data_IF_296359060951
#
_entry.id   IF_296359060951
#
_cell.length_a   1.000
_cell.length_b   1.000
_cell.length_c   1.000
_cell.angle_alpha   90.00
_cell.angle_beta   90.00
_cell.angle_gamma   90.00
#
_symmetry.space_group_name_H-M   'P 1'
#
loop_
_entity.id
_entity.type
_entity.pdbx_description
1 polymer ?
#
# COMPACT_ATOMS: atom_id res chain seq x y z
N UNK A 1 -59.20 -29.74 55.14
CA UNK A 1 -60.29 -28.61 55.55
C UNK A 1 -59.67 -28.07 53.99
N UNK A 2 -60.65 -27.90 53.08
CA UNK A 2 -61.79 -27.42 52.47
C UNK A 2 -61.14 -26.67 51.33
N UNK A 3 -61.38 -27.26 50.50
CA UNK A 3 -62.35 -27.32 49.41
C UNK A 3 -62.99 -25.97 49.03
N UNK A 4 -63.25 -25.86 47.51
CA UNK A 4 -64.33 -24.60 46.54
C UNK A 4 -63.81 -24.93 45.12
N UNK A 5 -64.14 -25.17 44.21
CA UNK A 5 -65.50 -25.80 43.07
C UNK A 5 -64.93 -24.56 41.94
N UNK A 6 -64.77 -25.22 40.90
CA UNK A 6 -65.24 -25.03 39.06
C UNK A 6 -66.76 -24.23 39.41
N UNK A 7 -66.99 -23.83 38.58
CA UNK A 7 -66.79 -24.20 36.76
C UNK A 7 -66.67 -22.93 35.73
N UNK A 8 -66.71 -22.63 34.83
CA UNK A 8 -67.36 -23.20 34.00
C UNK A 8 -67.47 -23.18 32.24
N UNK A 9 -67.35 -23.95 31.01
CA UNK A 9 -66.97 -23.70 30.04
C UNK A 9 -68.08 -22.92 28.87
N UNK A 10 -67.82 -22.23 28.42
CA UNK A 10 -68.88 -22.53 26.92
C UNK A 10 -67.93 -22.41 25.17
N UNK A 11 -67.86 -23.58 24.78
CA UNK A 11 -68.00 -23.77 22.92
C UNK A 11 -69.35 -22.84 22.27
N UNK A 12 -68.53 -22.74 21.28
CA UNK A 12 -69.26 -22.62 20.13
C UNK A 12 -68.18 -22.01 18.72
N UNK A 13 -67.79 -23.38 18.18
CA UNK A 13 -68.42 -23.54 16.92
C UNK A 13 -69.20 -22.82 15.84
N UNK A 14 -68.56 -22.45 14.56
CA UNK A 14 -69.29 -22.34 13.42
C UNK A 14 -68.29 -22.68 12.65
N UNK A 15 -68.43 -23.93 12.10
CA UNK A 15 -67.44 -24.57 10.60
C UNK A 15 -68.60 -23.93 9.60
N UNK A 16 -67.61 -24.51 8.11
CA UNK A 16 -68.59 -24.59 6.96
C UNK A 16 -68.14 -22.97 6.14
N UNK A 17 -67.80 -23.17 5.43
CA UNK A 17 -67.75 -23.60 3.97
C UNK A 17 -66.67 -23.38 3.12
N UNK A 18 -66.02 -23.95 2.30
CA UNK A 18 -64.79 -23.94 0.91
C UNK A 18 -66.37 -24.07 0.00
N UNK A 19 -65.58 -23.05 -1.17
CA UNK A 19 -65.35 -23.60 -2.53
C UNK A 19 -64.68 -22.50 -2.81
N UNK A 20 -63.73 -22.42 -4.12
CA UNK A 20 -63.46 -21.82 -4.82
C UNK A 20 -62.34 -21.46 -5.50
N UNK A 21 -61.49 -22.68 -6.15
CA UNK A 21 -60.21 -22.09 -7.48
C UNK A 21 -60.32 -20.89 -8.04
N UNK A 22 -59.63 -19.71 -7.82
CA UNK A 22 -59.44 -19.17 -9.20
C UNK A 22 -57.72 -18.52 -8.96
N UNK A 23 -57.06 -19.06 -10.08
CA UNK A 23 -55.56 -18.54 -10.32
C UNK A 23 -55.74 -16.95 -11.00
N UNK A 24 -55.43 -16.48 -9.92
CA UNK A 24 -55.34 -15.02 -10.37
C UNK A 24 -53.83 -14.43 -10.38
N UNK A 25 -53.33 -14.21 -12.19
CA UNK A 25 -52.87 -13.70 -12.24
C UNK A 25 -51.91 -12.30 -12.17
N UNK A 26 -50.82 -12.38 -11.83
CA UNK A 26 -49.48 -11.19 -11.30
C UNK A 26 -49.43 -10.09 -12.34
N UNK A 27 -49.94 -9.23 -12.59
CA UNK A 27 -49.57 -8.25 -13.51
C UNK A 27 -48.43 -7.87 -13.61
N UNK A 28 -47.87 -8.35 -15.08
CA UNK A 28 -46.74 -7.94 -15.60
C UNK A 28 -47.29 -6.91 -16.47
N UNK A 29 -46.55 -6.00 -15.71
CA UNK A 29 -46.85 -4.36 -16.27
C UNK A 29 -45.58 -4.42 -17.85
N UNK A 30 -45.92 -4.58 -19.03
CA UNK A 30 -45.78 -5.06 -20.59
C UNK A 30 -46.25 -3.08 -20.50
N UNK A 31 -45.25 -2.92 -20.78
CA UNK A 31 -44.78 -1.56 -21.08
C UNK A 31 -44.48 -1.45 -23.01
N UNK A 32 -45.72 -0.94 -23.55
CA UNK A 32 -45.80 -0.98 -25.08
C UNK A 32 -44.90 0.53 -25.29
N UNK A 33 -44.11 0.77 -26.01
CA UNK A 33 -43.56 2.44 -26.74
C UNK A 33 -44.38 2.52 -28.23
N UNK A 34 -44.63 2.91 -28.43
CA UNK A 34 -45.01 3.58 -30.08
C UNK A 34 -43.53 3.58 -30.69
N UNK A 35 -43.37 2.83 -31.68
CA UNK A 35 -42.11 2.81 -32.84
C UNK A 35 -42.41 4.56 -33.61
N UNK A 36 -41.72 5.27 -32.99
CA UNK A 36 -41.76 6.88 -33.99
C UNK A 36 -40.94 6.92 -34.70
N UNK A 37 -40.61 7.08 -35.68
CA UNK A 37 -39.42 7.58 -36.68
C UNK A 37 -38.95 8.68 -36.24
N UNK A 38 -37.65 8.76 -35.52
CA UNK A 38 -36.64 9.42 -34.88
C UNK A 38 -35.90 10.22 -36.16
N UNK A 39 -36.28 11.80 -37.31
CA UNK A 39 -35.60 11.60 -38.03
C UNK A 39 -34.68 12.75 -37.25
N UNK A 40 -33.20 12.32 -38.32
CA UNK A 40 -31.66 12.40 -37.46
C UNK A 40 -31.58 13.95 -36.79
N UNK A 41 -31.70 14.66 -36.51
CA UNK A 41 -31.25 16.17 -36.06
C UNK A 41 -29.85 15.77 -36.02
N UNK A 42 -29.41 16.45 -37.00
CA UNK A 42 -27.60 16.60 -37.04
C UNK A 42 -27.14 17.67 -35.66
N UNK A 43 -26.44 17.06 -34.86
CA UNK A 43 -26.04 18.10 -33.91
C UNK A 43 -24.53 18.27 -34.05
N UNK A 44 -24.48 19.30 -34.43
CA UNK A 44 -22.89 19.85 -35.05
C UNK A 44 -22.11 19.79 -33.60
N UNK A 45 -21.61 18.87 -33.16
CA UNK A 45 -20.74 18.52 -31.88
C UNK A 45 -19.26 19.62 -32.01
N UNK A 46 -19.53 21.16 -31.39
CA UNK A 46 -18.26 21.94 -31.14
C UNK A 46 -17.59 21.41 -30.63
N UNK A 47 -16.41 20.91 -30.43
CA UNK A 47 -15.26 19.90 -29.38
C UNK A 47 -15.09 21.27 -28.50
N UNK A 48 -15.84 21.38 -27.78
CA UNK A 48 -15.01 22.09 -26.14
C UNK A 48 -14.91 21.37 -25.05
N UNK A 49 -13.49 21.60 -25.45
CA UNK A 49 -12.42 20.72 -24.60
C UNK A 49 -12.37 21.11 -23.07
N UNK A 50 -13.07 20.24 -22.45
CA UNK A 50 -13.11 19.93 -20.98
C UNK A 50 -11.40 19.45 -20.48
N UNK A 51 -10.98 20.67 -20.21
CA UNK A 51 -9.37 20.66 -19.49
C UNK A 51 -10.12 20.30 -18.22
N UNK A 52 -9.95 18.87 -17.83
CA UNK A 52 -9.87 18.01 -16.61
C UNK A 52 -8.29 18.87 -16.82
N UNK A 53 -7.86 19.73 -15.50
CA UNK A 53 -7.11 19.93 -14.75
C UNK A 53 -7.24 19.46 -13.82
N UNK A 54 -6.74 18.18 -13.09
CA UNK A 54 -6.33 18.02 -11.44
C UNK A 54 -6.30 16.18 -10.96
N UNK A 55 -6.15 15.76 -11.86
CA UNK A 55 -5.12 14.50 -11.50
C UNK A 55 -3.74 14.19 -12.46
N UNK A 56 -2.81 14.70 -11.68
CA UNK A 56 -1.50 13.88 -12.25
C UNK A 56 -1.53 12.57 -12.15
N UNK A 57 -2.39 11.51 -12.91
CA UNK A 57 -2.69 9.96 -12.70
C UNK A 57 -1.45 9.87 -13.62
N UNK A 58 -0.34 9.39 -12.50
CA UNK A 58 0.56 8.30 -12.45
C UNK A 58 0.52 7.29 -13.50
N UNK A 59 1.25 7.17 -14.48
CA UNK A 59 1.36 6.31 -15.23
C UNK A 59 0.84 4.73 -14.78
N UNK A 60 0.28 3.96 -15.82
CA UNK A 60 -0.08 2.41 -15.40
C UNK A 60 1.00 1.72 -14.77
N UNK A 61 1.10 1.72 -13.67
CA UNK A 61 1.64 0.37 -13.22
C UNK A 61 1.37 0.21 -11.80
N UNK A 62 -0.12 0.67 -11.23
CA UNK A 62 -0.06 0.61 -10.03
C UNK A 62 -1.03 -0.71 -9.35
N UNK A 63 0.49 -0.73 -8.68
CA UNK A 63 -0.05 -2.33 -8.03
C UNK A 63 -0.94 -2.06 -7.22
N UNK A 64 -1.65 -2.93 -6.49
CA UNK A 64 -2.83 -2.51 -5.68
C UNK A 64 -2.04 -2.10 -4.33
N UNK A 65 -1.09 -2.33 -4.19
CA UNK A 65 -0.37 -2.26 -3.08
C UNK A 65 -0.11 -0.48 -3.38
N UNK A 66 0.58 -0.02 -4.34
CA UNK A 66 1.05 1.23 -4.47
C UNK A 66 -0.29 1.99 -4.17
N UNK A 67 -1.11 1.54 -4.38
CA UNK A 67 -2.77 2.74 -4.56
C UNK A 67 -3.35 2.56 -2.99
N UNK A 68 -2.78 1.75 -2.60
CA UNK A 68 -3.25 2.07 -0.61
C UNK A 68 -1.96 2.57 0.05
N UNK A 69 -0.94 2.82 -0.36
CA UNK A 69 0.19 3.22 -0.05
C UNK A 69 -0.29 5.02 -0.41
N UNK A 70 -0.38 5.30 -1.51
CA UNK A 70 -0.65 6.76 -1.96
C UNK A 70 -1.95 7.39 -1.25
N UNK A 71 -2.83 6.38 -0.98
CA UNK A 71 -4.07 6.57 0.00
C UNK A 71 -3.64 7.11 1.48
N UNK A 72 -2.70 5.85 2.10
CA UNK A 72 -2.11 6.50 3.51
C UNK A 72 -1.25 7.72 3.44
N UNK A 73 -0.89 8.03 2.48
CA UNK A 73 0.08 8.92 2.52
C UNK A 73 -0.42 10.17 2.21
N UNK A 74 -1.74 10.36 1.70
CA UNK A 74 -2.80 11.50 1.34
C UNK A 74 -3.46 12.27 2.82
N UNK A 75 -3.55 11.12 3.37
CA UNK A 75 -4.69 10.83 4.59
C UNK A 75 -3.55 11.49 5.49
N UNK A 76 -2.10 11.06 5.28
CA UNK A 76 -1.43 11.36 6.83
C UNK A 76 -0.44 12.52 6.13
N UNK A 77 -0.57 12.68 5.43
CA UNK A 77 -0.56 14.31 4.38
C UNK A 77 -1.41 15.69 5.12
N UNK A 78 -2.58 15.01 5.09
CA UNK A 78 -3.60 16.08 5.50
C UNK A 78 -3.57 16.35 6.84
N UNK A 79 -3.45 15.32 7.66
CA UNK A 79 -3.39 15.45 9.04
C UNK A 79 -2.08 16.08 9.73
N UNK A 80 -0.76 16.50 8.82
CA UNK A 80 0.27 16.44 9.01
C UNK A 80 1.06 15.49 10.21
N UNK A 81 0.89 14.29 9.89
CA UNK A 81 1.51 13.39 10.67
C UNK A 81 2.30 12.23 9.77
N UNK A 82 2.69 12.53 8.92
CA UNK A 82 3.82 11.42 7.74
C UNK A 82 4.22 11.07 8.71
N UNK A 83 5.66 11.67 9.50
CA UNK A 83 6.77 10.91 10.17
C UNK A 83 6.19 10.21 10.65
N UNK A 84 5.29 10.19 12.06
CA UNK A 84 4.57 9.50 12.54
C UNK A 84 4.11 7.87 12.30
N UNK A 85 3.24 8.35 10.87
CA UNK A 85 2.86 7.22 10.25
C UNK A 85 4.05 6.70 9.53
N UNK A 86 5.39 7.08 8.78
CA UNK A 86 5.68 5.84 8.52
C UNK A 86 6.89 5.09 9.65
N UNK A 87 6.73 5.90 11.04
CA UNK A 87 7.32 5.38 12.08
C UNK A 87 5.94 4.22 12.62
N UNK A 88 5.01 4.26 12.50
CA UNK A 88 3.63 3.20 12.52
C UNK A 88 3.69 1.76 11.54
N UNK A 89 4.01 2.56 10.36
CA UNK A 89 4.02 1.78 9.35
C UNK A 89 5.12 0.04 9.21
N UNK A 90 6.23 0.90 9.44
CA UNK A 90 7.84 -0.06 9.74
C UNK A 90 7.63 -0.76 10.64
N UNK A 91 7.23 -0.22 12.18
CA UNK A 91 6.70 -1.06 12.88
C UNK A 91 5.84 -2.41 12.83
N UNK A 92 4.63 -2.19 11.89
CA UNK A 92 3.63 -3.40 11.27
C UNK A 92 4.91 -4.05 10.33
N UNK A 93 5.10 -3.27 9.50
CA UNK A 93 6.13 -4.20 8.71
C UNK A 93 7.04 -5.14 9.57
N UNK A 94 7.70 -4.65 10.37
CA UNK A 94 8.15 -5.24 12.22
C UNK A 94 7.75 -6.69 12.43
N UNK A 95 6.45 -6.55 12.14
CA UNK A 95 5.73 -7.69 13.42
C UNK A 95 5.33 -8.59 12.15
N UNK A 96 5.00 -7.85 10.97
CA UNK A 96 4.45 -8.77 9.94
C UNK A 96 5.50 -9.66 9.17
N UNK A 97 6.85 -9.32 9.73
CA UNK A 97 8.00 -10.29 9.43
C UNK A 97 7.86 -11.59 9.96
N UNK A 98 6.66 -11.68 11.08
CA UNK A 98 7.25 -13.27 11.99
C UNK A 98 6.18 -14.10 11.35
N UNK A 99 6.29 -15.11 11.09
CA UNK A 99 5.38 -16.43 9.87
C UNK A 99 4.32 -16.71 10.56
N UNK A 100 4.36 -16.95 11.81
CA UNK A 100 3.47 -17.35 12.81
C UNK A 100 2.01 -15.95 12.26
N UNK A 101 2.50 -14.58 12.03
CA UNK A 101 1.39 -13.04 12.47
C UNK A 101 1.28 -13.46 10.50
N UNK A 102 2.00 -13.50 9.69
CA UNK A 102 1.89 -13.60 8.40
C UNK A 102 0.21 -14.27 8.30
N UNK A 103 0.61 -15.69 8.84
CA UNK A 103 0.17 -16.55 8.18
C UNK A 103 -1.32 -16.85 8.85
N UNK A 104 -1.59 -16.29 10.22
CA UNK A 104 -2.78 -16.20 10.97
C UNK A 104 -3.48 -15.15 9.99
N UNK A 105 -3.18 -13.88 9.62
CA UNK A 105 -3.98 -12.94 8.81
C UNK A 105 -4.16 -13.46 7.19
N UNK A 106 -3.50 -14.24 6.80
CA UNK A 106 -3.52 -15.11 5.14
C UNK A 106 -4.46 -16.12 5.61
N UNK A 107 -4.82 -16.42 6.58
CA UNK A 107 -5.52 -17.74 6.90
C UNK A 107 -7.40 -17.21 6.55
N UNK A 108 -7.93 -17.46 5.53
CA UNK A 108 -9.31 -17.01 4.78
C UNK A 108 -10.26 -17.23 5.96
N UNK A 109 -10.17 -18.65 6.86
CA UNK A 109 -11.20 -19.84 7.41
C UNK A 109 -11.20 -19.06 8.63
N UNK A 110 -10.40 -17.83 9.67
CA UNK A 110 -10.90 -17.00 10.55
C UNK A 110 -11.46 -16.49 10.73
N UNK A 111 -12.96 -15.98 11.58
CA UNK A 111 -13.70 -14.93 11.41
C UNK A 111 -12.98 -13.38 11.67
N UNK A 112 -13.05 -13.10 11.04
CA UNK A 112 -12.80 -11.16 10.56
C UNK A 112 -13.26 -10.30 11.86
N UNK A 113 -14.08 -10.52 12.88
CA UNK A 113 -13.57 -10.38 14.29
C UNK A 113 -12.52 -10.91 15.17
N UNK A 114 -12.14 -11.64 14.78
CA UNK A 114 -10.92 -12.52 15.90
C UNK A 114 -9.68 -11.39 15.32
N UNK A 115 -9.44 -11.55 13.62
CA UNK A 115 -8.72 -10.48 13.18
C UNK A 115 -8.37 -9.25 13.66
N UNK A 116 -9.62 -8.27 13.72
CA UNK A 116 -10.00 -7.23 13.96
C UNK A 116 -9.25 -7.06 15.86
N UNK A 117 -9.69 -8.25 16.49
CA UNK A 117 -9.45 -7.88 17.86
C UNK A 117 -7.93 -7.90 18.02
N UNK A 118 -7.31 -8.65 17.23
CA UNK A 118 -5.50 -9.07 17.18
C UNK A 118 -5.18 -7.43 16.68
N UNK A 119 -5.72 -7.01 15.54
CA UNK A 119 -5.43 -5.73 15.51
C UNK A 119 -5.37 -4.66 16.50
N UNK A 120 -6.23 -4.54 17.10
CA UNK A 120 -6.86 -3.85 18.05
C UNK A 120 -5.52 -4.00 19.22
N UNK A 121 -5.53 -5.08 19.60
CA UNK A 121 -4.54 -5.55 20.75
C UNK A 121 -2.45 -4.73 20.33
N UNK A 122 -2.34 -5.11 18.85
CA UNK A 122 -1.34 -4.67 18.52
C UNK A 122 -1.11 -2.82 18.53
N UNK A 123 -2.76 -2.09 18.25
CA UNK A 123 -2.53 -1.01 18.01
C UNK A 123 -2.28 -0.55 19.30
N UNK A 124 -3.21 -0.95 20.52
CA UNK A 124 -3.06 -0.71 21.79
C UNK A 124 -1.73 -0.76 22.36
N UNK A 125 -0.77 -1.43 21.62
CA UNK A 125 0.14 -2.26 22.45
C UNK A 125 1.44 -0.97 21.77
N UNK A 126 1.43 -0.94 20.72
CA UNK A 126 2.48 -0.15 19.63
C UNK A 126 2.17 1.47 19.64
N UNK A 127 0.68 1.59 20.48
CA UNK A 127 0.57 3.14 20.31
C UNK A 127 0.38 3.90 19.18
N UNK A 128 -0.08 3.24 18.02
CA UNK A 128 -0.49 3.88 16.64
C UNK A 128 -1.84 4.63 16.82
N UNK A 129 -1.36 5.45 15.52
CA UNK A 129 -2.08 6.44 15.52
C UNK A 129 -4.30 6.28 14.86
N UNK A 130 -4.88 7.10 14.79
CA UNK A 130 -6.22 6.50 14.71
C UNK A 130 -6.48 6.16 13.02
N UNK A 131 -5.80 7.16 12.33
CA UNK A 131 -5.66 6.18 11.29
C UNK A 131 -4.95 5.34 10.34
N UNK A 132 -3.82 4.93 11.15
CA UNK A 132 -3.25 3.45 11.11
C UNK A 132 -3.56 2.57 11.59
N UNK A 133 -4.77 2.54 12.28
CA UNK A 133 -5.93 1.35 12.47
C UNK A 133 -6.82 1.32 11.84
N UNK A 134 -7.20 2.52 11.59
CA UNK A 134 -8.80 2.65 10.49
C UNK A 134 -8.18 1.42 9.37
N UNK A 135 -6.88 2.46 8.75
CA UNK A 135 -6.05 1.42 7.82
C UNK A 135 -5.99 0.07 7.44
N UNK A 136 -5.77 -0.41 8.77
CA UNK A 136 -5.44 -1.95 8.88
C UNK A 136 -6.97 -2.63 8.98
N UNK A 137 -7.65 -1.93 9.62
CA UNK A 137 -9.18 -2.38 9.94
C UNK A 137 -9.70 -2.72 8.07
N UNK A 138 -9.23 -1.52 7.21
CA UNK A 138 -9.97 -1.77 5.57
C UNK A 138 -9.23 -2.85 5.35
N UNK A 139 -7.84 -3.29 5.27
CA UNK A 139 -7.31 -3.90 4.55
C UNK A 139 -7.83 -5.71 5.45
N UNK A 140 -8.16 -5.63 6.43
CA UNK A 140 -8.62 -6.72 7.01
C UNK A 140 -10.21 -7.15 6.65
N UNK A 141 -10.95 -5.87 6.09
CA UNK A 141 -12.28 -6.24 5.58
C UNK A 141 -11.98 -6.70 4.59
N UNK A 142 -11.29 -6.05 3.24
CA UNK A 142 -11.23 -6.31 2.11
C UNK A 142 -10.27 -7.26 2.14
N UNK A 143 -9.66 -8.18 3.00
CA UNK A 143 -9.00 -9.50 3.02
C UNK A 143 -7.68 -9.25 1.92
N UNK A 144 -7.06 -8.34 2.20
CA UNK A 144 -5.55 -8.15 0.84
C UNK A 144 -4.94 -7.59 2.56
N UNK A 145 -4.94 -8.46 3.70
CA UNK A 145 -3.81 -7.99 5.41
C UNK A 145 -2.51 -8.49 4.80
N UNK A 146 -2.36 -9.50 3.60
CA UNK A 146 -1.32 -10.44 3.48
C UNK A 146 -0.38 -9.49 2.76
N UNK A 147 -0.73 -8.38 1.70
CA UNK A 147 -0.24 -7.23 0.79
C UNK A 147 0.65 -6.50 2.02
N UNK A 148 0.48 -6.01 2.94
CA UNK A 148 1.26 -5.38 4.32
C UNK A 148 2.10 -5.00 4.02
N UNK A 149 3.71 -5.86 3.63
CA UNK A 149 4.48 -5.88 3.41
C UNK A 149 5.30 -5.56 2.15
N UNK A 150 4.46 -5.70 1.45
CA UNK A 150 4.30 -4.64 0.15
C UNK A 150 4.09 -3.15 0.32
N UNK A 151 2.74 -3.23 0.66
CA UNK A 151 2.01 -1.62 1.13
C UNK A 151 3.13 -0.79 1.88
N UNK A 152 3.69 -1.30 2.77
CA UNK A 152 4.86 -0.69 3.86
C UNK A 152 6.08 -0.01 2.69
N UNK A 153 6.71 -1.44 1.54
CA UNK A 153 7.92 -1.31 0.69
C UNK A 153 7.16 0.18 -0.49
N UNK A 154 6.13 0.08 -0.86
CA UNK A 154 5.40 1.37 -1.54
C UNK A 154 5.10 2.92 -0.49
N UNK A 155 4.83 2.56 0.51
CA UNK A 155 4.47 3.71 1.23
C UNK A 155 5.70 4.57 1.59
N UNK A 156 7.21 3.87 1.65
CA UNK A 156 8.61 4.03 2.30
C UNK A 156 8.74 4.74 0.68
N UNK A 157 8.20 4.58 -0.56
CA UNK A 157 8.63 5.36 -1.95
C UNK A 157 7.87 6.27 -1.59
N UNK A 158 6.56 5.97 -1.78
CA UNK A 158 5.65 7.15 -1.80
C UNK A 158 6.24 8.66 -0.22
N UNK A 159 6.37 8.30 0.89
CA UNK A 159 6.84 8.57 1.61
C UNK A 159 8.60 9.90 0.87
N UNK A 160 9.13 9.06 0.75
CA UNK A 160 10.69 9.59 0.26
C UNK A 160 10.41 11.03 -1.39
N UNK A 161 9.47 10.21 -2.08
CA UNK A 161 8.64 11.35 -2.91
C UNK A 161 8.32 12.86 -1.96
N UNK A 162 7.52 12.64 -1.38
CA UNK A 162 6.69 13.61 -0.81
C UNK A 162 7.32 14.52 0.01
N UNK A 163 8.69 13.77 0.73
CA UNK A 163 9.40 14.79 1.77
C UNK A 163 10.81 15.23 0.81
N UNK A 164 10.60 14.85 -0.20
CA UNK A 164 11.97 15.24 -1.40
C UNK A 164 13.30 14.36 -0.55
N UNK A 165 13.12 13.12 0.09
CA UNK A 165 14.23 12.65 0.65
C UNK A 165 14.88 11.40 -0.36
N UNK A 166 16.34 11.94 -0.09
CA UNK A 166 17.21 10.61 -1.45
C UNK A 166 17.26 9.44 -0.33
N UNK A 167 16.96 7.89 -0.85
CA UNK A 167 17.41 6.74 0.02
C UNK A 167 18.87 6.94 -0.87
N UNK A 168 19.74 6.62 0.16
CA UNK A 168 21.70 6.49 -0.45
C UNK A 168 21.60 4.87 0.68
N UNK A 169 22.08 3.80 0.29
CA UNK A 169 22.45 2.43 0.36
C UNK A 169 24.21 2.45 0.43
N UNK A 170 24.39 2.73 1.46
CA UNK A 170 26.33 2.46 1.53
C UNK A 170 26.47 1.72 2.01
N UNK A 171 27.32 0.49 1.10
CA UNK A 171 27.89 -0.88 1.71
C UNK A 171 29.61 -0.60 1.72
N UNK A 172 29.72 -1.50 2.82
CA UNK A 172 31.20 -1.32 3.22
C UNK A 172 31.53 -2.33 4.07
N UNK A 173 32.68 -2.58 3.58
CA UNK A 173 33.28 -3.87 5.16
C UNK A 173 33.31 -3.74 6.18
N UNK A 174 33.51 -2.65 6.60
CA UNK A 174 33.53 -1.98 8.18
C UNK A 174 32.50 -1.10 8.32
N UNK A 175 32.19 -1.19 9.82
CA UNK A 175 31.29 -0.32 10.08
C UNK A 175 31.51 1.17 10.04
N UNK A 176 31.47 2.38 9.05
CA UNK A 176 31.41 3.72 9.05
C UNK A 176 31.10 4.41 9.88
N UNK A 177 32.19 5.11 10.52
CA UNK A 177 31.67 6.25 11.87
C UNK A 177 30.61 7.47 11.58
N UNK A 178 30.17 7.68 12.25
CA UNK A 178 29.19 8.57 12.27
C UNK A 178 29.30 10.33 11.15
N UNK A 179 30.76 10.68 11.22
CA UNK A 179 31.39 11.47 10.54
C UNK A 179 31.59 11.42 8.76
N UNK A 180 31.84 9.83 8.63
CA UNK A 180 31.93 9.93 7.46
C UNK A 180 30.58 9.74 6.86
N UNK A 181 29.58 8.86 7.20
CA UNK A 181 28.16 8.91 6.84
C UNK A 181 27.48 10.29 6.41
N UNK A 182 27.90 11.24 7.41
CA UNK A 182 27.40 12.71 7.64
C UNK A 182 27.90 13.41 5.73
N UNK A 183 29.25 13.13 5.78
CA UNK A 183 30.37 13.87 4.73
C UNK A 183 29.78 12.77 3.33
N UNK A 184 29.47 11.59 3.26
CA UNK A 184 28.46 10.74 2.10
C UNK A 184 27.59 11.16 2.28
N UNK A 185 26.77 11.82 2.70
CA UNK A 185 25.03 11.91 2.83
C UNK A 185 25.06 13.67 2.32
N UNK A 186 25.96 14.63 2.86
CA UNK A 186 26.82 15.83 2.01
C UNK A 186 26.89 15.58 0.39
N UNK A 187 27.44 14.68 0.23
CA UNK A 187 28.17 14.56 -1.20
C UNK A 187 26.72 14.07 -2.15
N UNK A 188 25.91 13.00 -1.51
CA UNK A 188 24.92 12.64 -2.69
C UNK A 188 23.83 13.95 -2.33
N UNK A 189 23.70 14.52 -1.71
CA UNK A 189 23.21 15.52 -1.76
C UNK A 189 23.17 16.60 -2.33
N UNK A 190 24.52 16.97 -2.38
CA UNK A 190 25.14 17.70 -3.65
C UNK A 190 24.81 17.39 -5.34
N UNK A 191 24.78 15.69 -5.32
CA UNK A 191 24.61 15.19 -6.59
C UNK A 191 23.38 15.11 -7.08
N UNK A 192 22.29 14.97 -6.31
CA UNK A 192 20.85 14.51 -6.52
C UNK A 192 20.11 15.96 -6.28
N UNK A 193 21.09 16.75 -5.90
CA UNK A 193 19.87 18.34 -5.12
C UNK A 193 18.53 17.80 -4.24
N UNK A 194 18.89 17.27 -3.78
CA UNK A 194 17.66 16.43 -2.65
C UNK A 194 17.39 17.45 -1.43
N UNK A 195 16.28 17.30 -0.46
CA UNK A 195 16.61 18.44 0.47
C UNK A 195 17.19 17.22 1.45
N UNK A 196 17.01 16.13 2.05
CA UNK A 196 17.37 15.51 2.63
C UNK A 196 17.78 13.99 2.32
N UNK A 197 18.90 13.76 2.81
CA UNK A 197 19.56 11.78 2.47
C UNK A 197 19.47 10.82 3.56
N UNK A 198 18.02 10.17 3.54
CA UNK A 198 18.44 8.70 4.44
C UNK A 198 19.37 7.79 4.20
N UNK A 199 20.35 7.74 5.04
CA UNK A 199 21.57 6.62 4.37
C UNK A 199 20.95 4.97 5.08
N UNK A 200 20.80 4.39 4.37
CA UNK A 200 20.76 2.94 5.12
C UNK A 200 22.07 2.32 4.68
N UNK A 201 22.78 1.70 5.63
CA UNK A 201 24.32 1.27 5.99
C UNK A 201 24.23 -0.30 5.93
N UNK A 202 24.65 -1.12 4.96
CA UNK A 202 25.15 -2.45 4.45
C UNK A 202 26.33 -2.83 5.05
N UNK A 203 26.64 -4.10 5.55
CA UNK A 203 28.47 -4.93 5.55
C UNK A 203 28.42 -5.73 4.69
N UNK A 204 29.12 -5.46 3.96
CA UNK A 204 29.63 -6.31 2.56
C UNK A 204 31.20 -7.14 3.16
N UNK A 205 31.47 -8.09 3.30
CA UNK A 205 33.04 -8.57 3.51
C UNK A 205 33.50 -9.08 2.59
N UNK A 206 32.49 -9.34 1.43
CA UNK A 206 33.51 -9.43 -0.23
C UNK A 206 33.75 -8.32 -0.73
N UNK A 207 34.23 -6.99 -0.17
CA UNK A 207 34.61 -6.46 -0.56
C UNK A 207 36.21 -5.92 0.59
N UNK A 208 37.17 -5.56 -1.15
CA UNK A 208 38.77 -5.89 -0.32
C UNK A 208 38.83 -4.62 0.81
N UNK A 209 38.36 -3.33 0.38
CA UNK A 209 38.55 -2.13 0.72
C UNK A 209 37.49 -0.98 0.17
N UNK A 210 37.72 0.20 1.32
CA UNK A 210 36.52 1.16 0.42
C UNK A 210 34.85 0.96 0.38
N UNK A 211 34.17 1.60 -0.30
CA UNK A 211 32.77 1.64 -0.40
C UNK A 211 31.82 2.07 -1.44
N UNK A 212 31.06 1.49 -1.40
CA UNK A 212 29.62 1.58 -2.24
C UNK A 212 28.62 2.55 -1.86
N UNK A 213 28.07 3.26 -2.60
CA UNK A 213 26.69 3.98 -2.61
C UNK A 213 25.63 4.27 -3.64
N UNK A 214 25.20 3.27 -3.40
CA UNK A 214 23.44 3.22 -4.57
C UNK A 214 22.47 4.25 -4.08
N UNK A 215 22.41 5.30 -4.78
CA UNK A 215 20.98 6.51 -4.69
C UNK A 215 20.23 6.29 -6.18
N UNK A 216 18.98 7.03 -6.11
CA UNK A 216 18.07 7.00 -7.38
C UNK A 216 17.14 6.42 -6.66
N UNK A 217 15.70 6.59 -7.43
CA UNK A 217 14.43 6.29 -6.84
C UNK A 217 14.03 4.56 -7.38
N UNK A 218 15.36 4.11 -7.96
CA UNK A 218 15.58 2.65 -8.12
C UNK A 218 17.09 2.22 -8.06
N UNK A 219 17.41 2.78 -7.01
CA UNK A 219 19.05 2.31 -7.25
C UNK A 219 19.79 2.14 -8.02
N UNK A 220 19.19 3.11 -9.35
CA UNK A 220 20.10 2.97 -10.54
C UNK A 220 21.31 3.69 -10.39
N UNK A 221 21.65 4.80 -9.39
CA UNK A 221 22.78 4.92 -9.68
C UNK A 221 23.78 4.87 -8.68
N UNK A 222 25.07 4.51 -8.54
CA UNK A 222 26.23 3.54 -8.31
C UNK A 222 27.29 4.66 -7.83
N UNK A 223 27.80 4.87 -6.71
CA UNK A 223 29.04 5.24 -6.61
C UNK A 223 29.77 4.20 -6.11
N UNK A 224 30.98 3.51 -6.88
CA UNK A 224 31.84 2.77 -6.55
C UNK A 224 33.27 3.41 -5.92
N UNK A 225 33.43 3.64 -4.75
CA UNK A 225 35.16 3.71 -4.18
C UNK A 225 35.75 2.30 -4.17
N UNK A 226 35.30 1.59 -4.01
CA UNK A 226 36.52 0.33 -3.24
C UNK A 226 37.49 0.44 -4.54
N UNK A 227 38.83 -0.43 -3.83
CA UNK A 227 39.90 -0.70 -4.26
C UNK A 227 40.27 -1.10 -5.39
N UNK A 228 39.26 -2.29 -5.24
CA UNK A 228 39.07 -3.47 -6.71
C UNK A 228 38.50 -2.65 -7.56
N UNK A 229 37.67 -1.61 -7.85
CA UNK A 229 37.79 -0.86 -8.96
C UNK A 229 39.09 0.24 -8.77
N UNK A 230 39.44 0.77 -8.21
CA UNK A 230 40.64 1.39 -8.63
C UNK A 230 41.88 0.94 -8.96
N UNK A 231 42.14 -1.00 -8.79
CA UNK A 231 42.96 -1.55 -9.42
C UNK A 231 42.80 -2.06 -10.78
N UNK A 232 41.13 -2.32 -10.78
CA UNK A 232 40.68 -2.66 -12.44
C UNK A 232 40.52 -1.27 -13.30
N UNK A 233 40.28 0.01 -13.01
CA UNK A 233 40.84 1.29 -13.52
C UNK A 233 42.41 1.53 -14.34
N UNK A 234 43.45 0.77 -13.21
CA UNK A 234 44.41 0.71 -13.14
C UNK A 234 45.16 0.09 -14.68
N UNK A 235 44.50 -1.51 -13.95
CA UNK A 235 44.64 -2.15 -15.04
C UNK A 235 44.05 -2.14 -16.48
N UNK A 236 43.57 -1.53 -16.66
CA UNK A 236 42.67 -1.08 -18.17
C UNK A 236 43.38 0.15 -18.49
N UNK A 237 44.35 1.34 -17.80
CA UNK A 237 45.19 1.94 -18.23
C UNK A 237 46.18 1.74 -18.66
N UNK A 238 47.12 0.23 -18.12
CA UNK A 238 48.11 -0.02 -18.86
C UNK A 238 47.99 -0.93 -19.71
N UNK A 239 46.71 -1.40 -19.99
CA UNK A 239 46.52 -2.19 -21.62
C UNK A 239 45.93 -1.82 -22.43
N UNK A 240 45.67 -0.20 -22.11
CA UNK A 240 45.93 0.76 -23.61
C UNK A 240 46.88 1.48 -23.66
N UNK A 241 47.56 1.42 -23.23
CA UNK A 241 49.24 2.27 -22.67
C UNK A 241 49.93 0.52 -23.75
N UNK A 242 49.67 -0.54 -24.22
CA UNK A 242 50.80 -1.23 -24.92
C UNK A 242 49.73 -1.07 -26.20
N UNK A 243 49.14 -1.14 -26.39
CA UNK A 243 48.55 -0.73 -27.39
C UNK A 243 48.67 0.58 -28.91
N UNK A 244 48.97 1.73 -28.18
CA UNK A 244 50.41 2.55 -28.53
C UNK A 244 51.50 2.95 -28.57
N UNK A 245 52.24 1.67 -28.44
CA UNK A 245 53.95 1.60 -28.26
C UNK A 245 54.02 0.50 -29.56
N UNK A 246 53.32 -0.25 -30.20
CA UNK A 246 53.03 -1.30 -31.30
C UNK A 246 52.43 -0.79 -32.58
N UNK A 247 52.48 1.04 -32.99
CA UNK A 247 52.25 1.33 -34.01
C UNK A 247 53.26 2.35 -34.33
#
# INVERSE_FOLDING_TARGET
MASLHHPTASLQSKHVLIPGKSLAQKPTLTVSFPRSTFSALKLKLAAATRRSNGAAGARMSATVSSSYASALADVASANNTLDVTAADIEKVSELFSDPTVSDFFADPTLDVKKKRQLVDEIAESSGFQPHTRNFLYILVDAQRIDLINEIAREFELVYNKLTETELAVVTSVVKLESQHLAQIAKQVQKLTGAKNVRIKTLLDPGLVAGFTVRYGNSGSKLIDMSVRKQLEDIAAQLELSDITLAV
#
